data_IF_345981941006
#
_entry.id   IF_345981941006
#
_cell.length_a   1.000
_cell.length_b   1.000
_cell.length_c   1.000
_cell.angle_alpha   90.00
_cell.angle_beta   90.00
_cell.angle_gamma   90.00
#
_symmetry.space_group_name_H-M   'P 1'
#
loop_
_entity.id
_entity.type
_entity.pdbx_description
1 polymer ?
#
# COMPACT_ATOMS: atom_id res chain seq x y z
N UNK A 1 -9.88 -9.70 -3.52
CA UNK A 1 -10.02 -9.19 -2.00
C UNK A 1 -8.43 -9.65 -1.86
N UNK A 2 -7.80 -8.60 -0.67
CA UNK A 2 -6.56 -8.64 -0.42
C UNK A 2 -6.09 -10.15 -0.07
N UNK A 3 -7.03 -10.70 0.77
CA UNK A 3 -6.54 -12.33 1.29
C UNK A 3 -5.85 -13.27 -0.10
N UNK A 4 -7.11 -13.17 -1.02
CA UNK A 4 -6.55 -13.71 -1.90
C UNK A 4 -5.34 -13.29 -3.04
N UNK A 5 -4.94 -12.13 -3.19
CA UNK A 5 -3.55 -11.85 -3.79
C UNK A 5 -2.96 -12.42 -3.23
N UNK A 6 -3.03 -11.90 -1.74
CA UNK A 6 -2.03 -12.64 -0.88
C UNK A 6 -1.77 -14.35 -0.96
N UNK A 7 -2.59 -14.98 -0.64
CA UNK A 7 -2.76 -16.60 -1.06
C UNK A 7 -2.20 -16.62 -2.74
N UNK A 8 -2.55 -16.01 -3.52
CA UNK A 8 -2.19 -16.26 -5.25
C UNK A 8 -0.56 -15.94 -5.23
N UNK A 9 -0.18 -14.63 -4.46
CA UNK A 9 1.24 -14.58 -4.76
C UNK A 9 2.44 -15.63 -3.87
N UNK A 10 1.94 -16.45 -2.68
CA UNK A 10 2.50 -17.08 -1.91
C UNK A 10 2.45 -18.16 -2.92
N UNK A 11 1.10 -19.08 -3.31
CA UNK A 11 0.98 -20.30 -4.45
C UNK A 11 1.91 -20.16 -5.45
N UNK A 12 2.55 -18.50 -6.11
CA UNK A 12 2.93 -18.62 -7.34
C UNK A 12 4.26 -18.98 -7.47
N UNK A 13 5.10 -19.63 -8.55
CA UNK A 13 6.50 -19.93 -8.79
C UNK A 13 6.73 -18.75 -9.21
N UNK A 14 6.46 -17.93 -9.75
CA UNK A 14 6.98 -16.56 -10.24
C UNK A 14 7.35 -15.55 -8.93
N UNK A 15 8.47 -14.83 -9.06
CA UNK A 15 9.09 -13.64 -7.95
C UNK A 15 9.67 -13.27 -9.39
N UNK A 16 9.63 -11.32 -9.10
CA UNK A 16 8.99 -10.75 -7.82
C UNK A 16 7.32 -10.68 -8.23
N UNK A 17 6.35 -11.18 -6.97
CA UNK A 17 4.77 -10.96 -7.50
C UNK A 17 4.40 -9.38 -6.67
N UNK A 18 4.32 -8.28 -7.66
CA UNK A 18 3.99 -7.17 -7.32
C UNK A 18 2.47 -6.89 -7.11
N UNK A 19 2.17 -6.35 -5.88
CA UNK A 19 0.83 -6.57 -5.39
C UNK A 19 0.24 -5.11 -5.21
N UNK A 20 -0.53 -4.43 -6.36
CA UNK A 20 -0.97 -2.83 -6.10
C UNK A 20 -2.20 -3.02 -5.06
N UNK A 21 -1.85 -2.32 -3.52
CA UNK A 21 -3.00 -1.63 -2.66
C UNK A 21 -3.33 -0.23 -3.16
N UNK A 22 -4.44 -0.78 -4.10
CA UNK A 22 -5.15 0.93 -4.72
C UNK A 22 -6.57 1.06 -3.64
N UNK A 23 -6.90 0.48 -2.76
CA UNK A 23 -7.61 1.60 -1.57
C UNK A 23 -7.07 2.92 -1.26
N UNK A 24 -5.44 2.29 -1.07
CA UNK A 24 -4.80 3.38 -0.52
C UNK A 24 -3.20 3.74 -0.89
N UNK A 25 -4.10 4.28 -2.46
CA UNK A 25 -2.88 4.89 -3.42
C UNK A 25 -2.70 6.05 -3.55
N UNK A 26 -1.83 6.72 -3.04
CA UNK A 26 -1.18 8.13 -2.39
C UNK A 26 -0.85 9.04 -3.40
N UNK A 27 -0.58 8.35 -5.02
CA UNK A 27 -0.74 9.10 -6.30
C UNK A 27 -1.94 9.73 -6.75
N UNK A 28 -3.21 9.06 -6.26
CA UNK A 28 -4.97 8.90 -6.20
C UNK A 28 -5.33 10.12 -5.17
N UNK A 29 -4.49 10.68 -4.23
CA UNK A 29 -4.81 11.15 -3.01
C UNK A 29 -4.68 10.27 -1.40
N UNK A 30 -4.57 9.16 -2.06
CA UNK A 30 -4.76 8.74 -0.35
C UNK A 30 -3.80 9.09 0.79
N UNK A 31 -3.84 8.80 2.08
CA UNK A 31 -2.90 9.64 2.90
C UNK A 31 -1.45 8.64 2.88
N UNK A 32 -1.61 7.27 2.97
CA UNK A 32 -0.87 6.36 2.28
C UNK A 32 -0.44 5.52 3.77
N UNK A 33 -1.44 5.32 5.03
CA UNK A 33 -1.44 5.48 6.06
C UNK A 33 -1.95 3.38 6.44
N UNK A 34 -3.00 3.26 5.69
CA UNK A 34 -3.58 2.09 5.61
C UNK A 34 -2.82 0.96 5.89
N UNK A 35 -3.11 0.22 6.76
CA UNK A 35 -1.82 -0.73 7.28
C UNK A 35 -2.16 -2.41 6.86
N UNK A 36 -3.55 -2.47 6.47
CA UNK A 36 -4.07 -3.84 6.27
C UNK A 36 -3.16 -4.91 5.95
N UNK A 37 -2.18 -4.19 4.91
CA UNK A 37 -1.34 -5.50 4.16
C UNK A 37 -0.39 -5.67 5.01
N UNK A 38 -0.31 -5.27 5.79
CA UNK A 38 1.11 -5.33 6.88
C UNK A 38 0.32 -6.57 7.80
N UNK A 39 -0.83 -6.34 8.51
CA UNK A 39 -1.54 -6.83 9.58
C UNK A 39 -1.91 -8.47 8.91
N UNK A 40 -2.32 -8.47 7.45
CA UNK A 40 -2.48 -9.63 6.46
C UNK A 40 -1.34 -10.78 6.49
N UNK A 41 -0.50 -10.13 5.83
CA UNK A 41 0.94 -10.59 5.61
C UNK A 41 1.54 -10.95 6.98
N UNK A 42 1.57 -10.44 8.30
CA UNK A 42 1.72 -10.97 8.96
C UNK A 42 1.34 -12.39 9.55
N UNK A 43 -0.47 -12.22 9.50
CA UNK A 43 -0.91 -13.61 9.74
C UNK A 43 -0.98 -14.82 9.04
N UNK A 44 -0.74 -14.20 7.44
CA UNK A 44 -0.51 -15.50 6.66
C UNK A 44 1.17 -15.86 6.56
N UNK A 45 1.57 -15.35 7.64
CA UNK A 45 2.93 -15.85 7.83
C UNK A 45 3.74 -15.55 6.75
N UNK A 46 3.70 -14.66 5.69
CA UNK A 46 4.49 -14.32 5.04
C UNK A 46 5.87 -13.92 4.89
N UNK A 47 7.22 -14.82 4.70
CA UNK A 47 8.75 -15.19 5.48
C UNK A 47 9.53 -13.79 4.25
N UNK A 48 8.85 -13.63 3.17
CA UNK A 48 9.49 -12.54 2.18
C UNK A 48 8.66 -11.75 1.49
N UNK A 49 8.50 -10.65 2.28
CA UNK A 49 7.56 -9.61 1.86
C UNK A 49 8.21 -8.11 2.25
N UNK A 50 8.10 -7.23 1.20
CA UNK A 50 7.78 -5.55 1.28
C UNK A 50 6.83 -4.82 1.42
N UNK A 51 6.25 -4.34 2.20
CA UNK A 51 4.95 -3.63 2.31
C UNK A 51 5.71 -1.78 1.94
N UNK A 52 5.83 -1.02 0.95
CA UNK A 52 6.38 0.27 0.42
C UNK A 52 5.57 1.33 0.84
N UNK A 53 5.70 2.43 1.53
CA UNK A 53 5.38 3.61 1.87
C UNK A 53 3.94 4.16 2.83
N UNK A 54 4.71 3.31 4.29
CA UNK A 54 3.53 3.76 4.83
C UNK A 54 3.78 4.70 5.20
N UNK A 55 3.07 5.68 5.87
CA UNK A 55 2.92 6.98 5.95
C UNK A 55 2.83 6.85 7.59
N UNK A 56 3.68 7.25 8.30
CA UNK A 56 3.60 6.71 10.16
C UNK A 56 5.34 7.91 10.10
N UNK A 57 5.10 9.41 10.52
CA UNK A 57 5.80 9.79 10.98
C UNK A 57 6.17 10.11 12.57
N UNK A 58 5.66 9.13 13.62
CA UNK A 58 5.78 8.48 14.79
C UNK A 58 6.87 7.63 14.67
N UNK A 59 6.31 6.71 13.98
CA UNK A 59 6.73 5.34 13.88
C UNK A 59 8.59 5.49 13.08
N UNK A 60 8.69 6.36 12.48
CA UNK A 60 9.65 7.00 11.74
C UNK A 60 10.42 7.11 12.82
N UNK A 61 9.99 8.09 13.58
CA UNK A 61 11.15 8.82 14.89
C UNK A 61 11.18 7.67 16.03
N UNK A 62 10.28 6.83 15.92
CA UNK A 62 10.64 6.00 17.64
C UNK A 62 11.98 4.79 16.51
N UNK A 63 12.27 4.11 15.49
CA UNK A 63 12.96 3.55 14.96
C UNK A 63 14.30 4.61 14.84
N UNK A 64 14.21 5.90 14.26
CA UNK A 64 15.46 6.88 14.67
C UNK A 64 15.96 7.21 15.83
N UNK A 65 14.70 7.27 17.15
CA UNK A 65 15.59 7.12 18.05
C UNK A 65 15.96 6.28 18.80
N UNK A 66 15.71 5.23 18.61
CA UNK A 66 16.15 3.20 18.59
C UNK A 66 17.46 2.96 18.34
N UNK A 67 17.51 3.63 16.77
CA UNK A 67 18.80 3.27 15.94
C UNK A 67 18.66 2.20 15.22
N UNK A 68 19.78 2.08 14.07
CA UNK A 68 19.81 1.11 13.38
C UNK A 68 19.88 -0.21 14.00
N UNK A 69 19.70 -1.68 13.89
CA UNK A 69 19.90 -2.39 14.17
C UNK A 69 19.03 -2.87 15.59
N UNK A 70 18.09 -1.94 16.10
CA UNK A 70 17.86 -1.94 17.38
C UNK A 70 16.58 -2.79 16.89
N UNK A 71 15.85 -3.72 17.99
CA UNK A 71 14.65 -4.47 18.21
C UNK A 71 13.40 -3.08 18.47
N UNK A 72 12.07 -3.24 18.44
CA UNK A 72 11.53 -2.41 18.54
C UNK A 72 9.99 -2.32 19.17
N UNK A 73 9.43 -2.40 19.56
CA UNK A 73 7.66 -2.50 19.48
C UNK A 73 7.15 -1.22 19.19
N UNK A 74 6.46 -0.78 18.15
CA UNK A 74 5.27 0.40 17.61
C UNK A 74 4.03 -0.01 17.30
N UNK A 75 3.58 0.89 17.51
CA UNK A 75 1.80 1.20 16.33
C UNK A 75 2.53 1.85 15.16
N UNK A 76 1.93 1.24 13.94
CA UNK A 76 1.77 1.47 12.09
C UNK A 76 0.69 1.79 11.81
N UNK A 77 0.45 2.84 11.45
CA UNK A 77 -0.14 3.54 10.65
C UNK A 77 -2.13 3.60 11.01
N UNK A 78 -2.66 3.55 10.27
CA UNK A 78 -4.29 4.02 10.39
C UNK A 78 -4.43 5.09 11.77
N UNK A 79 -3.56 6.22 11.22
CA UNK A 79 -3.52 7.31 12.06
C UNK A 79 -4.58 8.41 11.82
N UNK A 80 -4.61 8.35 10.55
CA UNK A 80 -5.29 9.10 9.57
C UNK A 80 -6.37 8.74 8.77
N UNK A 81 -6.53 7.48 7.77
CA UNK A 81 -7.78 7.32 7.65
C UNK A 81 -8.08 5.60 8.39
N UNK A 82 -8.92 7.01 9.33
CA UNK A 82 -9.27 6.13 10.82
C UNK A 82 -10.74 4.99 10.41
N UNK A 83 -11.26 5.10 8.94
CA UNK A 83 -12.48 4.57 8.69
C UNK A 83 -12.12 3.51 8.05
N UNK A 84 -10.70 3.25 7.13
CA UNK A 84 -10.70 2.54 6.18
C UNK A 84 -9.12 1.30 7.28
N UNK A 85 -9.04 1.92 7.98
CA UNK A 85 -7.76 1.05 8.63
C UNK A 85 -7.21 1.93 10.65
N UNK A 86 -6.53 1.83 11.25
CA UNK A 86 -6.30 1.16 12.13
C UNK A 86 -5.02 0.39 12.49
N UNK A 87 -4.35 1.19 14.14
CA UNK A 87 -2.93 1.11 13.69
C UNK A 87 -2.43 -0.21 14.44
N UNK A 88 -1.36 -0.80 13.96
CA UNK A 88 -1.02 -2.28 13.52
C UNK A 88 0.22 -1.93 14.78
N UNK A 89 -0.06 -3.12 15.49
CA UNK A 89 0.53 -3.17 16.48
C UNK A 89 1.92 -4.32 16.32
N UNK A 90 2.90 -3.86 15.86
CA UNK A 90 3.98 -4.91 15.22
C UNK A 90 5.33 -4.52 16.50
N UNK A 91 6.56 -5.74 16.22
CA UNK A 91 7.53 -6.20 17.35
C UNK A 91 8.38 -6.57 15.79
N UNK A 92 9.56 -5.88 15.89
CA UNK A 92 10.62 -6.16 14.69
C UNK A 92 12.54 -5.24 14.90
N UNK A 93 12.98 -5.39 14.19
CA UNK A 93 14.45 -5.05 13.91
C UNK A 93 14.13 -3.87 12.99
N UNK A 94 15.05 -2.98 13.41
CA UNK A 94 15.01 -1.44 12.36
C UNK A 94 16.07 -2.14 11.76
N UNK A 95 16.04 -2.20 10.18
CA UNK A 95 16.98 -2.60 9.60
C UNK A 95 17.75 -1.91 8.25
N UNK A 96 16.73 -1.00 8.45
CA UNK A 96 17.74 0.58 7.78
C UNK A 96 16.86 1.83 8.02
N UNK A 97 17.69 3.05 8.18
CA UNK A 97 17.46 4.16 8.36
C UNK A 97 18.13 5.07 7.45
N UNK A 98 16.92 6.06 7.11
CA UNK A 98 17.74 7.46 5.97
C UNK A 98 16.91 8.57 6.50
N UNK A 99 16.93 10.04 5.66
CA UNK A 99 16.86 10.91 5.69
C UNK A 99 15.45 11.10 6.25
N UNK A 100 14.57 11.00 6.86
CA UNK A 100 12.79 11.15 7.33
C UNK A 100 12.08 9.31 7.08
N UNK A 101 12.89 8.52 6.79
CA UNK A 101 12.36 6.74 6.71
C UNK A 101 12.95 5.82 7.06
N UNK A 102 12.27 4.65 7.41
CA UNK A 102 12.86 3.85 8.13
C UNK A 102 12.32 2.39 7.72
N UNK A 103 13.03 1.63 7.39
CA UNK A 103 12.92 -0.09 7.43
C UNK A 103 12.95 -0.90 8.60
N UNK A 104 11.22 -1.38 9.06
CA UNK A 104 11.31 -2.12 10.11
C UNK A 104 11.31 -3.42 9.67
N UNK A 105 11.79 -4.55 9.98
CA UNK A 105 11.33 -6.08 9.85
C UNK A 105 10.94 -6.86 10.76
N UNK A 106 9.82 -7.87 10.64
CA UNK A 106 9.00 -8.12 11.12
C UNK A 106 8.60 -9.68 10.61
N UNK A 107 9.02 -10.83 11.27
CA UNK A 107 8.89 -12.11 10.71
C UNK A 107 8.68 -12.05 8.90
N UNK A 108 9.74 -11.67 8.93
CA UNK A 108 10.08 -11.99 7.18
C UNK A 108 9.90 -10.78 6.11
N UNK A 109 8.92 -9.63 6.96
CA UNK A 109 8.11 -8.88 6.17
C UNK A 109 8.93 -7.31 6.52
N UNK A 110 9.39 -6.83 5.48
CA UNK A 110 9.69 -5.61 5.20
C UNK A 110 8.67 -4.36 5.84
N UNK A 111 8.82 -3.45 6.62
CA UNK A 111 7.97 -2.08 6.35
C UNK A 111 8.83 -1.12 6.37
N UNK A 112 8.31 -0.41 5.14
CA UNK A 112 9.04 0.83 4.48
C UNK A 112 8.25 2.20 5.13
N UNK A 113 9.03 2.67 6.07
CA UNK A 113 7.97 4.09 6.96
C UNK A 113 7.92 5.43 6.55
N UNK A 114 7.76 6.37 6.21
CA UNK A 114 7.78 7.24 5.89
C UNK A 114 7.65 8.53 6.91
N UNK A 115 7.77 9.76 7.02
CA UNK A 115 7.52 10.97 7.74
C UNK A 115 6.79 11.48 6.72
N UNK A 116 6.93 11.42 5.36
CA UNK A 116 6.33 12.46 4.33
C UNK A 116 5.88 11.25 3.59
N UNK A 117 4.17 11.53 3.07
CA UNK A 117 3.67 11.38 2.15
C UNK A 117 4.65 11.37 0.73
N UNK A 118 4.68 9.92 0.20
CA UNK A 118 5.39 10.37 -0.99
C UNK A 118 4.79 9.19 -2.08
N UNK A 119 4.55 9.28 -3.35
CA UNK A 119 4.43 8.04 -4.32
C UNK A 119 5.93 7.04 -4.54
N UNK A 120 5.59 5.85 -4.15
CA UNK A 120 6.41 5.16 -4.34
C UNK A 120 6.92 4.60 -5.87
N UNK A 121 7.32 4.88 -6.90
CA UNK A 121 7.17 4.82 -8.52
C UNK A 121 7.87 4.37 -8.99
N UNK A 122 9.30 4.22 -8.37
CA UNK A 122 10.64 3.78 -9.25
C UNK A 122 11.29 2.62 -7.86
N UNK A 123 12.31 1.99 -8.32
CA UNK A 123 13.40 0.90 -8.29
C UNK A 123 14.06 2.04 -7.29
N UNK A 124 14.26 3.01 -7.43
CA UNK A 124 14.96 3.70 -6.44
C UNK A 124 14.86 4.36 -5.01
N UNK A 125 13.17 4.41 -5.20
CA UNK A 125 12.45 4.70 -3.74
C UNK A 125 12.55 2.88 -3.02
N UNK A 126 12.79 1.74 -3.13
CA UNK A 126 13.10 1.11 -2.51
C UNK A 126 14.60 0.65 -2.26
N UNK A 127 15.41 1.32 -2.91
CA UNK A 127 16.98 1.14 -2.68
C UNK A 127 17.36 2.14 -1.86
N UNK A 128 16.84 3.26 -2.22
CA UNK A 128 16.81 4.34 -0.37
C UNK A 128 16.66 3.24 0.76
N UNK A 129 15.65 2.46 0.79
CA UNK A 129 15.35 2.07 1.50
C UNK A 129 16.78 1.06 1.78
N UNK A 130 17.49 0.18 1.30
CA UNK A 130 18.23 -0.83 1.34
C UNK A 130 17.59 -1.98 0.44
N UNK A 131 16.88 -1.71 0.30
CA UNK A 131 15.63 -2.95 -0.44
C UNK A 131 15.50 -3.28 -1.91
N UNK A 132 16.25 -4.42 -2.18
CA UNK A 132 16.25 -4.71 -3.73
C UNK A 132 14.54 -5.18 -4.23
N UNK A 133 13.62 -4.67 -4.99
CA UNK A 133 12.28 -5.40 -4.71
C UNK A 133 12.33 -6.44 -5.89
N UNK A 134 13.26 -6.26 -6.47
CA UNK A 134 13.40 -7.00 -7.87
C UNK A 134 14.05 -8.74 -6.96
N UNK A 135 14.53 -8.87 -5.87
CA UNK A 135 14.53 -10.05 -5.51
C UNK A 135 13.86 -10.65 -4.04
N UNK A 136 12.55 -9.99 -3.82
CA UNK A 136 11.81 -10.25 -3.28
C UNK A 136 11.12 -11.14 -3.76
N UNK A 137 9.66 -12.00 -2.75
CA UNK A 137 8.73 -12.83 -3.17
C UNK A 137 7.49 -11.97 -3.63
N UNK A 138 7.21 -11.16 -2.62
CA UNK A 138 6.04 -10.13 -2.40
C UNK A 138 6.66 -8.38 -2.38
N UNK A 139 5.80 -8.08 -2.93
CA UNK A 139 6.10 -6.66 -2.99
C UNK A 139 4.89 -5.81 -3.37
N UNK A 140 4.79 -5.18 -2.35
CA UNK A 140 2.91 -4.48 -2.22
C UNK A 140 3.43 -2.94 -2.01
N UNK A 141 2.86 -2.58 -3.06
CA UNK A 141 2.78 -1.15 -3.30
C UNK A 141 1.71 -0.11 -3.14
N UNK A 142 1.59 1.02 -3.01
CA UNK A 142 0.35 2.23 -2.65
C UNK A 142 -0.11 2.52 -3.49
N UNK A 143 -0.57 1.49 -5.13
CA UNK A 143 -0.91 2.42 -6.59
C UNK A 143 -1.87 1.55 -7.34
N UNK A 144 -2.59 2.29 -7.77
CA UNK A 144 -3.40 2.17 -9.09
C UNK A 144 -3.14 1.19 -9.82
N UNK A 145 -2.13 1.39 -10.26
CA UNK A 145 -1.23 0.37 -11.44
C UNK A 145 0.31 0.32 -11.24
N UNK A 146 1.23 -0.70 -11.64
CA UNK A 146 2.27 -0.69 -11.75
C UNK A 146 2.94 0.38 -12.94
N UNK A 147 4.00 1.13 -12.18
CA UNK A 147 4.76 1.95 -13.43
C UNK A 147 5.48 1.44 -14.42
N UNK A 148 6.42 2.20 -15.21
CA UNK A 148 6.90 1.15 -15.66
C UNK A 148 7.97 0.95 -15.60
N UNK A 149 8.69 0.90 -14.66
CA UNK A 149 9.95 0.41 -14.16
C UNK A 149 9.04 -0.84 -13.01
N UNK A 150 8.11 -0.46 -12.09
CA UNK A 150 7.62 -2.03 -11.56
C UNK A 150 7.54 -3.16 -12.80
N UNK A 151 6.70 -2.84 -13.46
CA UNK A 151 6.89 -3.81 -15.01
C UNK A 151 7.73 -4.14 -15.24
N UNK A 152 9.28 -3.78 -15.63
CA UNK A 152 9.87 -4.57 -16.05
C UNK A 152 10.51 -5.28 -15.01
N UNK A 153 10.40 -5.45 -13.62
CA UNK A 153 10.80 -6.44 -12.70
C UNK A 153 9.86 -7.37 -12.06
N UNK A 154 8.59 -7.03 -12.31
CA UNK A 154 7.54 -8.47 -11.73
C UNK A 154 7.06 -8.99 -12.74
N UNK A 155 7.21 -10.14 -12.21
CA UNK A 155 6.90 -11.27 -13.03
C UNK A 155 5.61 -11.91 -13.04
N UNK A 156 4.74 -11.45 -11.89
CA UNK A 156 3.49 -11.30 -11.81
C UNK A 156 3.15 -9.93 -11.14
N UNK A 157 1.83 -9.45 -11.80
CA UNK A 157 1.62 -8.07 -11.22
C UNK A 157 -0.22 -8.33 -10.79
N UNK A 158 -0.86 -8.46 -9.59
CA UNK A 158 -1.86 -8.05 -9.01
C UNK A 158 -2.46 -7.24 -8.59
N UNK A 159 -3.56 -7.19 -8.53
CA UNK A 159 -4.41 -5.88 -8.32
C UNK A 159 -5.47 -6.15 -7.46
N UNK A 160 -4.68 -5.96 -5.49
CA UNK A 160 -6.12 -5.82 -4.75
C UNK A 160 -6.65 -4.58 -5.03
N UNK A 161 -8.33 -5.05 -4.78
CA UNK A 161 -9.43 -4.13 -4.55
C UNK A 161 -9.68 -3.93 -3.20
N UNK A 162 -8.41 -3.24 -2.39
CA UNK A 162 -8.46 -3.18 -0.64
C UNK A 162 -9.74 -2.13 -0.45
N UNK A 163 -9.90 -1.42 1.16
CA UNK A 163 -10.76 -0.85 1.59
C UNK A 163 -10.08 0.49 1.68
N UNK A 164 -9.96 1.48 1.80
CA UNK A 164 -9.54 2.84 1.49
C UNK A 164 -9.98 4.23 0.40
N UNK A 165 -9.70 5.23 0.55
CA UNK A 165 -10.43 6.33 -0.02
C UNK A 165 -10.24 6.52 -1.65
N UNK A 166 -9.33 5.52 -1.48
CA UNK A 166 -9.31 5.22 -3.18
C UNK A 166 -9.47 4.38 -4.23
N UNK A 167 -10.59 3.63 -3.32
CA UNK A 167 -11.11 2.11 -3.80
C UNK A 167 -11.50 2.31 -5.36
N UNK A 168 -10.94 1.28 -5.85
CA UNK A 168 -11.79 1.30 -7.46
C UNK A 168 -12.69 0.64 -7.74
N UNK A 169 -13.57 0.55 -6.54
CA UNK A 169 -14.85 -0.26 -6.34
C UNK A 169 -15.80 0.95 -5.98
N UNK A 170 -15.88 2.05 -6.97
CA UNK A 170 -16.31 3.15 -6.80
C UNK A 170 -18.13 3.01 -5.78
N UNK A 171 -18.53 2.03 -6.38
CA UNK A 171 -19.50 1.82 -5.61
C UNK A 171 -19.55 1.43 -4.13
N UNK A 172 -18.78 1.19 -3.29
CA UNK A 172 -18.51 0.98 -1.89
C UNK A 172 -18.01 1.88 -0.71
N UNK A 173 -17.62 3.17 -1.52
CA UNK A 173 -17.34 4.73 -1.31
C UNK A 173 -18.76 5.21 -0.63
N UNK A 174 -18.67 5.38 -0.13
CA UNK A 174 -19.78 6.57 1.26
C UNK A 174 -20.11 7.79 0.33
N UNK A 175 -20.95 8.38 -0.93
CA UNK A 175 -21.05 9.12 -1.34
C UNK A 175 -21.92 10.28 -1.24
N UNK A 176 -22.01 11.12 -0.27
CA UNK A 176 -23.09 12.32 0.39
C UNK A 176 -23.28 13.15 -0.34
N UNK A 177 -22.91 13.92 -1.32
CA UNK A 177 -23.14 15.36 -2.05
C UNK A 177 -22.39 15.02 -3.90
N UNK A 178 -23.30 14.16 -4.31
CA UNK A 178 -23.03 14.31 -5.51
C UNK A 178 -24.21 14.57 -6.23
N UNK A 179 -23.74 14.93 -7.53
CA UNK A 179 -24.89 15.36 -8.49
C UNK A 179 -25.53 14.18 -8.55
N UNK A 180 -27.14 13.59 -9.07
CA UNK A 180 -27.52 12.57 -9.39
C UNK A 180 -28.62 13.05 -10.63
N UNK A 181 -28.75 11.91 -11.47
CA UNK A 181 -28.72 10.60 -11.67
C UNK A 181 -26.83 10.57 -11.96
N UNK A 182 -26.13 9.61 -11.40
CA UNK A 182 -24.83 9.12 -11.42
C UNK A 182 -24.78 7.91 -11.65
N UNK A 183 -24.07 7.62 -12.78
CA UNK A 183 -23.51 5.80 -13.12
C UNK A 183 -21.87 5.81 -12.58
N UNK A 184 -21.94 4.79 -11.99
CA UNK A 184 -22.58 3.38 -11.71
C UNK A 184 -23.46 3.64 -10.22
N UNK A 185 -23.53 5.05 -9.46
CA UNK A 185 -24.47 4.73 -8.43
C UNK A 185 -25.51 4.84 -8.52
N UNK A 186 -26.34 5.30 -9.75
CA UNK A 186 -27.72 5.19 -10.12
C UNK A 186 -27.76 4.45 -11.42
N UNK A 187 -28.27 3.44 -11.30
CA UNK A 187 -28.80 2.65 -12.84
C UNK A 187 -29.70 2.79 -13.70
N UNK A 188 -30.73 3.23 -13.04
CA UNK A 188 -32.05 3.75 -13.13
C UNK A 188 -32.28 5.31 -13.81
N UNK A 189 -31.57 5.65 -15.29
CA UNK A 189 -31.94 6.98 -15.54
C UNK A 189 -31.65 6.72 -17.24
N UNK A 190 -32.02 7.66 -17.69
CA UNK A 190 -31.75 8.11 -19.15
C UNK A 190 -30.59 8.86 -19.29
N UNK A 191 -29.68 8.76 -20.18
CA UNK A 191 -28.48 10.10 -20.42
C UNK A 191 -28.73 10.00 -21.86
N UNK A 192 -28.42 10.88 -22.76
CA UNK A 192 -28.40 11.65 -24.05
C UNK A 192 -27.26 12.37 -24.33
N UNK A 193 -26.24 12.07 -24.75
CA UNK A 193 -25.11 13.30 -25.44
C UNK A 193 -25.62 14.93 -25.77
N UNK A 194 -25.05 15.68 -24.79
CA UNK A 194 -25.44 17.22 -25.42
C UNK A 194 -24.82 17.30 -26.69
N UNK A 195 -25.57 17.66 -27.69
CA UNK A 195 -25.37 18.60 -28.72
C UNK A 195 -24.34 19.88 -29.02
N UNK A 196 -23.38 19.85 -29.01
CA UNK A 196 -22.03 20.90 -28.52
C UNK A 196 -22.41 21.71 -29.84
N UNK A 197 -23.00 21.63 -31.42
CA UNK A 197 -22.86 21.98 -32.49
C UNK A 197 -24.43 22.69 -32.70
N UNK A 198 -24.70 23.89 -31.55
CA UNK A 198 -25.58 24.38 -32.37
C UNK A 198 -25.10 25.89 -32.29
#
# INVERSE_FOLDING_TARGET
EIDEVIKAAEASTKSPVFISDSGDNVTAGAPGDVPIFIERLLEFKVEDAVVAGIYDPDAVRLCMDAGLGSYVRTSIGGKIDKINGYPVEVKGNVVNLIGGGAALRVNGVDILLTSRRRGWTSIDDFTEFGVNPAERKIVVVKLGYLTPDFRKIARLALMALSPGCTNLLIEKLKYEKVRRPLYPLDKDFSWSPYDTHS
#
